data_IF_601132315368
#
_entry.id   IF_601132315368
#
_cell.length_a   1.000
_cell.length_b   1.000
_cell.length_c   1.000
_cell.angle_alpha   90.00
_cell.angle_beta   90.00
_cell.angle_gamma   90.00
#
_symmetry.space_group_name_H-M   'P 1'
#
loop_
_entity.id
_entity.type
_entity.pdbx_description
1 polymer ?
#
# COMPACT_ATOMS: atom_id res chain seq x y z
N UNK A 1 -11.07 -10.54 -10.27
CA UNK A 1 -9.61 -10.54 -9.54
C UNK A 1 -10.18 -9.55 -8.40
N UNK A 2 -9.84 -9.65 -6.91
CA UNK A 2 -9.96 -8.48 -5.85
C UNK A 2 -8.42 -7.59 -5.79
N UNK A 3 -7.95 -6.75 -6.55
CA UNK A 3 -7.31 -6.40 -6.26
C UNK A 3 -7.32 -4.73 -5.40
N UNK A 4 -6.03 -4.71 -4.43
CA UNK A 4 -5.89 -4.09 -3.16
C UNK A 4 -6.01 -2.63 -4.10
N UNK A 5 -6.55 -1.72 -3.25
CA UNK A 5 -6.51 -0.11 -3.24
C UNK A 5 -5.50 0.56 -2.35
N UNK A 6 -4.57 1.55 -3.08
CA UNK A 6 -3.61 2.12 -2.40
C UNK A 6 -3.78 3.78 -3.05
N UNK A 7 -3.65 4.73 -1.89
CA UNK A 7 -3.44 6.15 -2.51
C UNK A 7 -1.74 6.53 -1.51
N UNK A 8 -1.63 7.55 -2.52
CA UNK A 8 -0.25 8.40 -2.22
C UNK A 8 -0.53 9.39 -1.42
N UNK A 9 -1.59 9.79 -1.41
CA UNK A 9 -1.72 10.80 -0.22
C UNK A 9 -2.78 10.40 0.43
N UNK A 10 -3.42 11.29 1.77
CA UNK A 10 -4.46 11.41 2.55
C UNK A 10 -6.00 11.14 2.00
N UNK A 11 -6.73 9.75 1.96
CA UNK A 11 -8.16 10.09 1.13
C UNK A 11 -8.80 11.02 1.93
N UNK A 12 -10.18 11.62 0.66
CA UNK A 12 -10.85 12.51 1.06
C UNK A 12 -12.12 12.16 1.66
N UNK A 13 -12.14 10.81 1.34
CA UNK A 13 -13.42 10.08 1.41
C UNK A 13 -13.30 8.68 2.53
N UNK A 14 -13.62 8.03 3.31
CA UNK A 14 -13.93 6.50 3.73
C UNK A 14 -12.52 6.39 4.62
N UNK A 15 -12.55 7.60 5.36
CA UNK A 15 -10.69 7.92 5.73
C UNK A 15 -10.85 6.92 7.22
N UNK A 16 -11.77 6.03 7.76
CA UNK A 16 -11.80 5.48 8.43
C UNK A 16 -11.26 3.34 8.26
N UNK A 17 -11.68 3.69 6.57
CA UNK A 17 -11.26 1.98 5.90
C UNK A 17 -10.25 2.24 5.48
N UNK A 18 -9.49 3.20 5.72
CA UNK A 18 -7.88 3.25 5.34
C UNK A 18 -6.74 2.89 6.42
N UNK A 19 -6.00 2.20 5.90
CA UNK A 19 -5.00 2.29 7.04
C UNK A 19 -3.17 2.93 6.69
N UNK A 20 -2.84 4.05 7.32
CA UNK A 20 -1.73 4.57 6.99
C UNK A 20 -0.37 3.70 7.00
N UNK A 21 0.53 3.50 6.08
CA UNK A 21 1.68 2.83 5.93
C UNK A 21 2.60 3.18 5.50
N UNK A 22 4.02 2.77 5.69
CA UNK A 22 5.05 3.14 4.81
C UNK A 22 5.40 1.90 3.99
N UNK A 23 6.05 2.38 2.91
CA UNK A 23 6.43 1.26 2.01
C UNK A 23 7.68 0.88 2.51
N UNK A 24 7.94 -0.56 2.50
CA UNK A 24 8.92 -1.41 2.98
C UNK A 24 9.77 -1.59 1.89
N UNK A 25 8.91 -2.23 0.90
CA UNK A 25 9.49 -2.61 -0.35
C UNK A 25 8.30 -2.83 -1.45
N UNK A 26 8.83 -3.02 -2.48
CA UNK A 26 7.66 -3.20 -4.02
C UNK A 26 8.94 -4.06 -4.93
N UNK A 27 8.21 -4.76 -5.05
CA UNK A 27 8.60 -5.99 -6.48
C UNK A 27 7.81 -5.84 -7.52
N UNK A 28 8.01 -6.65 -8.60
CA UNK A 28 7.02 -6.98 -9.74
C UNK A 28 6.61 -8.42 -9.47
N UNK A 29 5.58 -9.16 -9.26
CA UNK A 29 5.47 -10.29 -9.50
C UNK A 29 4.19 -10.94 -10.18
N UNK A 30 4.16 -11.85 -11.57
CA UNK A 30 2.87 -12.38 -12.24
C UNK A 30 2.40 -11.04 -13.15
N UNK A 31 3.38 -10.08 -13.77
CA UNK A 31 2.65 -9.25 -14.00
C UNK A 31 1.91 -7.78 -13.00
N UNK A 32 1.87 -8.43 -11.72
CA UNK A 32 1.29 -6.91 -10.77
C UNK A 32 2.17 -6.48 -10.15
N UNK A 33 2.04 -5.47 -9.35
CA UNK A 33 2.65 -4.82 -8.72
C UNK A 33 2.62 -4.74 -7.49
N UNK A 34 3.79 -5.51 -6.43
CA UNK A 34 3.80 -6.18 -4.90
C UNK A 34 3.84 -4.70 -4.27
N UNK A 35 3.49 -4.74 -3.03
CA UNK A 35 3.90 -3.73 -2.32
C UNK A 35 4.29 -4.10 -0.62
N UNK A 36 5.20 -4.11 0.26
CA UNK A 36 5.21 -4.67 1.20
C UNK A 36 4.93 -3.17 1.78
N UNK A 37 3.67 -2.76 2.61
CA UNK A 37 3.57 -1.93 3.68
C UNK A 37 3.75 -2.35 5.07
N UNK A 38 4.50 -1.11 6.09
CA UNK A 38 4.45 -1.46 7.39
C UNK A 38 3.50 -0.44 7.98
N UNK A 39 2.20 -0.40 8.78
CA UNK A 39 1.88 0.11 9.57
C UNK A 39 2.33 1.51 10.12
N UNK A 40 1.89 2.52 9.75
CA UNK A 40 2.70 4.03 10.17
C UNK A 40 2.21 3.97 11.72
N UNK A 41 0.73 3.52 12.38
CA UNK A 41 0.25 3.53 13.63
C UNK A 41 0.63 2.00 14.12
N UNK A 42 1.51 1.99 15.11
CA UNK A 42 1.71 1.05 15.41
C UNK A 42 0.78 0.16 16.21
N UNK A 43 -0.29 0.35 16.82
CA UNK A 43 -1.32 -0.19 17.33
C UNK A 43 -2.96 0.17 16.66
N UNK A 44 -3.54 0.55 15.50
CA UNK A 44 -4.40 0.33 15.29
C UNK A 44 -4.70 -0.75 14.46
N UNK A 45 -5.30 -1.63 14.63
CA UNK A 45 -6.40 -2.67 14.25
C UNK A 45 -6.54 -2.44 12.90
N UNK A 46 -6.03 -2.48 11.88
CA UNK A 46 -5.76 -2.75 10.44
C UNK A 46 -6.55 -3.56 10.16
N UNK A 47 -8.36 -3.78 10.66
CA UNK A 47 -8.77 -5.33 9.93
C UNK A 47 -8.34 -6.00 10.18
N UNK A 48 -8.47 -6.54 10.87
CA UNK A 48 -8.52 -7.88 11.93
C UNK A 48 -8.05 -9.09 10.80
N UNK A 49 -8.25 -9.05 9.64
CA UNK A 49 -7.74 -10.13 8.28
C UNK A 49 -6.56 -9.63 7.71
N UNK A 50 -5.93 -8.55 7.37
CA UNK A 50 -5.05 -8.29 7.47
C UNK A 50 -4.03 -9.33 7.24
N UNK A 51 -3.92 -10.55 6.88
CA UNK A 51 -2.63 -11.32 6.95
C UNK A 51 -1.30 -10.54 7.25
N UNK A 52 -0.59 -10.31 8.47
CA UNK A 52 0.21 -9.88 8.57
C UNK A 52 1.57 -11.29 8.61
N UNK A 53 2.99 -10.69 7.27
CA UNK A 53 3.50 -11.40 7.00
C UNK A 53 4.19 -11.51 8.58
N UNK A 54 5.66 -12.54 8.71
CA UNK A 54 6.34 -12.27 9.67
C UNK A 54 7.25 -10.88 9.74
N UNK A 55 7.38 -10.06 10.76
CA UNK A 55 8.14 -8.86 10.67
C UNK A 55 6.97 -7.84 10.56
N UNK A 56 4.98 -7.95 10.77
CA UNK A 56 4.37 -7.07 10.53
C UNK A 56 3.98 -6.10 9.46
N UNK A 57 4.30 -6.76 8.74
CA UNK A 57 4.00 -5.92 7.48
C UNK A 57 2.86 -6.58 6.40
N UNK A 58 2.29 -5.87 5.48
CA UNK A 58 1.51 -6.20 4.54
C UNK A 58 1.42 -6.11 3.33
N UNK A 59 1.58 -7.37 3.05
CA UNK A 59 1.56 -6.84 0.88
C UNK A 59 0.17 -6.82 0.39
N UNK A 60 0.24 -6.10 -0.56
CA UNK A 60 -0.88 -5.49 -1.06
C UNK A 60 -0.26 -5.49 -2.57
N UNK A 61 -1.04 -6.21 -3.28
CA UNK A 61 -1.32 -6.56 -4.83
C UNK A 61 -1.83 -5.98 -5.48
N UNK A 62 -1.62 -4.92 -6.51
CA UNK A 62 -2.30 -4.03 -7.54
C UNK A 62 -1.81 -3.93 -8.58
N UNK A 63 -2.51 -3.63 -9.85
CA UNK A 63 -2.23 -3.19 -11.11
C UNK A 63 -0.95 -1.99 -11.74
N UNK A 64 -0.38 -2.49 -12.55
CA UNK A 64 0.94 -1.79 -13.00
C UNK A 64 0.11 -0.59 -13.11
N UNK A 65 -1.12 -0.26 -13.68
CA UNK A 65 -1.77 1.30 -14.21
C UNK A 65 -2.18 2.22 -12.42
N UNK A 66 -2.13 1.11 -11.68
CA UNK A 66 -2.11 1.36 -10.24
C UNK A 66 -1.18 1.98 -9.78
N UNK A 67 -0.31 0.84 -9.77
CA UNK A 67 1.58 1.51 -9.97
C UNK A 67 1.70 3.15 -10.47
N UNK A 68 1.90 3.27 -11.36
CA UNK A 68 2.00 4.41 -12.35
C UNK A 68 1.20 5.39 -12.20
N UNK A 69 -0.04 5.15 -11.29
CA UNK A 69 -0.92 6.35 -10.69
C UNK A 69 -0.82 6.71 -9.10
N UNK A 70 0.18 5.96 -8.66
CA UNK A 70 0.59 5.83 -7.36
C UNK A 70 2.09 6.86 -7.21
N UNK A 71 3.19 5.98 -8.22
CA UNK A 71 4.21 6.85 -8.14
C UNK A 71 3.79 7.96 -9.22
N UNK A 72 3.09 8.13 -9.63
CA UNK A 72 2.90 9.66 -10.26
C UNK A 72 2.43 10.50 -9.53
N UNK A 73 1.95 10.59 -8.41
CA UNK A 73 1.23 11.27 -6.64
C UNK A 73 2.07 11.36 -5.33
N UNK A 74 3.04 10.55 -5.71
CA UNK A 74 4.11 10.24 -4.22
C UNK A 74 5.11 11.13 -4.96
N UNK A 75 5.47 12.21 -4.14
CA UNK A 75 6.47 13.12 -4.35
C UNK A 75 8.04 12.91 -4.19
N UNK A 76 8.05 11.94 -4.96
CA UNK A 76 9.17 11.39 -5.33
C UNK A 76 9.95 11.81 -6.80
N UNK A 77 10.95 11.51 -7.31
CA UNK A 77 11.51 11.66 -8.53
C UNK A 77 11.45 10.24 -9.30
N UNK A 78 11.46 11.11 -11.06
CA UNK A 78 10.78 9.44 -11.70
C UNK A 78 12.09 8.68 -11.79
N UNK A 79 11.68 7.57 -11.18
CA UNK A 79 12.70 6.10 -11.20
C UNK A 79 13.41 6.16 -10.14
N UNK A 80 12.70 7.22 -9.04
CA UNK A 80 13.19 6.56 -7.84
C UNK A 80 11.92 5.77 -6.60
N UNK A 81 12.91 4.90 -5.83
CA UNK A 81 12.31 4.01 -5.09
C UNK A 81 11.04 4.83 -3.88
N UNK A 82 9.84 4.11 -3.96
CA UNK A 82 9.14 4.46 -3.03
C UNK A 82 9.13 4.40 -1.98
N UNK A 83 10.52 3.56 -1.56
CA UNK A 83 10.59 2.90 -0.37
C UNK A 83 10.54 4.09 0.86
N UNK A 84 10.22 3.83 2.14
CA UNK A 84 10.62 5.13 2.81
C UNK A 84 8.59 5.78 2.96
N UNK A 85 8.48 5.82 1.94
CA UNK A 85 7.12 6.80 1.65
C UNK A 85 6.30 6.71 2.39
N UNK A 86 5.24 7.55 2.82
CA UNK A 86 3.59 7.15 3.91
C UNK A 86 3.33 7.35 2.54
N UNK A 87 1.62 6.40 2.42
CA UNK A 87 0.75 6.11 1.88
C UNK A 87 -0.35 5.52 2.84
N UNK A 88 -1.44 5.76 2.53
CA UNK A 88 -2.53 4.79 2.74
C UNK A 88 -3.05 3.27 1.59
N UNK A 89 -3.47 2.15 2.44
CA UNK A 89 -3.78 1.23 1.86
C UNK A 89 -4.87 0.82 2.50
N UNK A 90 -5.71 0.11 1.38
CA UNK A 90 -6.76 -0.78 2.14
C UNK A 90 -6.84 -2.09 1.93
N UNK A 91 -6.75 -3.21 2.28
CA UNK A 91 -6.59 -4.76 1.73
C UNK A 91 -8.69 -4.71 1.72
N UNK A 92 -9.27 -5.54 0.08
CA UNK A 92 -9.93 -6.17 -0.23
C UNK A 92 -10.11 -7.05 0.43
N UNK A 93 -11.09 -7.89 1.13
CA UNK A 93 -11.00 -8.94 1.28
C UNK A 93 -11.34 -9.77 0.31
N UNK A 94 -10.98 -10.90 -0.17
CA UNK A 94 -11.06 -12.08 -1.11
C UNK A 94 -12.49 -13.04 -0.18
#
# INVERSE_FOLDING_TARGET
>A
MVHDRIHAREPTHDRDRWTEGVVVSAAERDGHWVVRARPADGDRPCDETAEREDGGSVELVVTFALRDLFLSRLDIDAGESPVGCRFWYRKKRR
#
